data_IF_742888430083
#
_entry.id   IF_742888430083
#
_cell.length_a   1.000
_cell.length_b   1.000
_cell.length_c   1.000
_cell.angle_alpha   90.00
_cell.angle_beta   90.00
_cell.angle_gamma   90.00
#
_symmetry.space_group_name_H-M   'P 1'
#
loop_
_entity.id
_entity.type
_entity.pdbx_description
1 polymer ?
#
# COMPACT_ATOMS: atom_id res chain seq x y z
N UNK A 1 -0.63 16.37 4.28
CA UNK A 1 0.78 16.00 4.55
C UNK A 1 1.11 16.15 2.84
N UNK A 2 2.31 16.82 2.55
CA UNK A 2 2.76 16.79 1.01
C UNK A 2 3.27 15.31 1.27
N UNK A 3 3.95 14.47 1.74
CA UNK A 3 4.65 13.07 1.26
C UNK A 3 3.59 11.92 1.47
N UNK A 4 2.48 12.39 1.98
CA UNK A 4 1.49 11.30 1.26
C UNK A 4 1.05 11.32 -0.13
N UNK A 5 0.38 12.87 -0.48
CA UNK A 5 0.44 13.19 -2.13
C UNK A 5 1.87 12.54 -3.16
N UNK A 6 2.96 12.88 -2.45
CA UNK A 6 3.96 12.27 -3.47
C UNK A 6 4.22 11.17 -3.24
N UNK A 7 3.62 9.85 -2.29
CA UNK A 7 3.86 8.36 -2.15
C UNK A 7 2.23 7.91 -3.35
N UNK A 8 1.10 8.91 -3.44
CA UNK A 8 0.55 8.72 -4.20
C UNK A 8 0.75 8.73 -6.12
N UNK A 9 1.37 9.58 -5.83
CA UNK A 9 2.34 9.84 -7.04
C UNK A 9 3.01 8.51 -7.45
N UNK A 10 3.67 8.10 -6.60
CA UNK A 10 4.46 6.50 -6.77
C UNK A 10 3.26 5.71 -7.08
N UNK A 11 2.63 5.50 -6.30
CA UNK A 11 2.09 4.40 -6.04
C UNK A 11 0.74 4.25 -7.31
N UNK A 12 0.48 5.72 -8.08
CA UNK A 12 -0.58 5.55 -9.24
C UNK A 12 0.56 5.54 -10.39
N UNK A 13 1.95 5.55 -10.49
CA UNK A 13 3.14 5.14 -11.78
C UNK A 13 3.44 3.39 -11.63
N UNK A 14 3.29 3.35 -10.35
CA UNK A 14 3.86 2.05 -9.79
C UNK A 14 2.75 1.21 -10.83
N UNK A 15 1.64 1.27 -11.31
CA UNK A 15 0.66 0.72 -12.12
C UNK A 15 1.39 0.28 -12.99
N UNK A 16 1.86 0.74 -13.87
CA UNK A 16 2.24 0.50 -15.03
C UNK A 16 3.53 -0.65 -14.69
N UNK A 17 4.09 -0.60 -13.86
CA UNK A 17 5.38 -1.55 -13.60
C UNK A 17 5.35 -2.98 -12.94
N UNK A 18 4.20 -2.54 -12.04
CA UNK A 18 3.75 -3.71 -11.12
C UNK A 18 2.35 -4.09 -11.16
N UNK A 19 2.51 -5.54 -11.20
CA UNK A 19 1.31 -6.48 -11.29
C UNK A 19 0.31 -6.40 -9.34
N UNK A 20 1.64 -6.27 -8.56
CA UNK A 20 0.98 -6.15 -7.07
C UNK A 20 1.80 -5.53 -6.42
N UNK A 21 1.83 -4.92 -5.38
CA UNK A 21 2.73 -4.90 -4.00
C UNK A 21 1.92 -5.05 -2.95
N UNK A 22 3.06 -5.69 -2.07
CA UNK A 22 2.56 -6.20 -0.66
C UNK A 22 3.25 -5.03 0.27
N UNK A 23 2.91 -5.04 1.17
CA UNK A 23 3.20 -4.14 2.55
C UNK A 23 3.09 -4.59 4.10
N UNK A 24 3.96 -4.74 4.67
CA UNK A 24 3.51 -5.55 6.35
C UNK A 24 4.57 -4.79 6.63
N UNK A 25 4.57 -5.08 7.73
CA UNK A 25 5.95 -4.33 9.22
C UNK A 25 7.15 -5.01 9.01
N UNK A 26 7.33 -5.75 8.19
CA UNK A 26 8.88 -6.30 7.45
C UNK A 26 9.15 -5.11 6.57
N UNK A 27 8.45 -5.38 5.18
CA UNK A 27 8.90 -5.35 4.14
C UNK A 27 8.06 -4.44 3.16
N UNK A 28 8.02 -4.22 1.93
CA UNK A 28 7.27 -4.45 0.42
C UNK A 28 8.19 -4.83 -0.30
N UNK A 29 6.94 -5.37 -0.68
CA UNK A 29 7.15 -6.76 -2.00
C UNK A 29 6.56 -6.28 -2.82
N UNK A 30 7.33 -5.89 -3.91
CA UNK A 30 6.47 -5.50 -5.21
C UNK A 30 6.85 -6.90 -6.27
N UNK A 31 5.86 -7.06 -6.92
CA UNK A 31 5.40 -7.87 -7.83
C UNK A 31 5.21 -7.56 -9.27
N UNK A 32 7.01 -7.03 -10.35
CA UNK A 32 6.97 -6.55 -11.41
C UNK A 32 6.35 -7.40 -12.18
N UNK A 33 5.77 -6.71 -13.35
CA UNK A 33 5.24 -7.33 -15.04
C UNK A 33 6.48 -7.66 -15.64
N UNK A 34 7.66 -6.82 -15.91
CA UNK A 34 8.33 -7.59 -16.33
C UNK A 34 9.53 -7.73 -15.62
N UNK A 35 9.89 -9.70 -15.46
CA UNK A 35 10.91 -9.94 -14.38
C UNK A 35 12.29 -9.82 -15.44
N UNK A 36 11.95 -9.64 -16.45
CA UNK A 36 13.75 -9.66 -17.08
C UNK A 36 14.35 -8.11 -17.07
N UNK A 37 13.71 -7.37 -16.35
CA UNK A 37 14.72 -5.92 -16.43
C UNK A 37 14.84 -5.77 -15.06
N UNK A 38 16.15 -6.94 -14.86
CA UNK A 38 16.67 -6.83 -13.37
C UNK A 38 17.44 -5.35 -13.07
N UNK A 39 17.90 -4.61 -13.92
CA UNK A 39 18.23 -3.28 -13.08
C UNK A 39 17.36 -2.18 -13.19
N UNK A 40 16.57 -1.80 -13.96
CA UNK A 40 15.61 -1.34 -13.65
C UNK A 40 14.38 -1.21 -12.66
N UNK A 41 14.20 -2.41 -12.27
CA UNK A 41 13.09 -3.38 -11.30
C UNK A 41 14.26 -3.33 -9.77
N UNK A 42 15.54 -3.40 -9.77
CA UNK A 42 16.20 -2.93 -8.63
C UNK A 42 16.48 -1.83 -8.70
N UNK A 43 16.70 -0.60 -9.30
CA UNK A 43 16.48 0.69 -9.24
C UNK A 43 15.27 1.40 -8.51
N UNK A 44 14.18 1.19 -8.93
CA UNK A 44 12.56 1.27 -8.57
C UNK A 44 12.32 0.26 -7.23
N UNK A 45 13.04 -0.66 -6.70
CA UNK A 45 13.14 -1.29 -5.26
C UNK A 45 13.65 0.01 -4.12
N UNK A 46 15.35 0.30 -4.89
CA UNK A 46 15.65 1.53 -3.67
C UNK A 46 14.78 2.34 -3.55
N UNK A 47 13.98 3.20 -4.83
CA UNK A 47 13.65 4.04 -4.08
C UNK A 47 12.17 3.50 -3.37
N UNK A 48 11.24 2.72 -3.35
CA UNK A 48 10.59 2.11 -2.52
C UNK A 48 10.86 2.08 -1.73
N UNK A 49 12.01 1.42 -1.12
CA UNK A 49 12.55 1.11 0.27
C UNK A 49 12.98 2.20 0.80
N UNK A 50 13.11 3.31 0.41
CA UNK A 50 13.69 4.21 0.88
C UNK A 50 12.32 5.63 0.99
N UNK A 51 11.34 5.01 0.74
CA UNK A 51 9.16 5.52 1.62
C UNK A 51 9.40 5.21 2.63
N UNK A 52 10.19 3.61 3.04
CA UNK A 52 9.53 3.69 4.47
C UNK A 52 8.38 3.02 4.56
N UNK A 53 7.57 2.69 4.15
CA UNK A 53 5.72 2.15 3.88
C UNK A 53 5.47 1.13 5.14
N UNK A 54 6.73 0.02 4.70
CA UNK A 54 6.37 -0.99 6.00
C UNK A 54 6.33 -0.49 7.33
N UNK A 55 7.38 0.60 7.78
CA UNK A 55 7.16 1.51 9.10
C UNK A 55 5.87 2.01 9.29
N UNK A 56 5.09 2.94 8.09
CA UNK A 56 3.80 3.43 8.13
C UNK A 56 2.44 2.70 8.76
N UNK A 57 2.87 1.62 8.26
CA UNK A 57 1.29 0.57 8.21
C UNK A 57 1.35 -0.03 9.25
N UNK A 58 2.38 -0.27 10.06
CA UNK A 58 3.12 -1.01 11.63
C UNK A 58 2.09 -2.36 11.16
N UNK A 59 1.17 -2.92 12.50
CA UNK A 59 0.89 -3.89 12.56
C UNK A 59 -0.51 -4.69 11.56
N UNK A 60 -0.46 -3.75 10.37
CA UNK A 60 -1.09 -3.84 9.05
C UNK A 60 -0.95 -4.80 8.05
N UNK A 61 -1.37 -5.06 7.42
CA UNK A 61 -1.07 -5.87 6.27
C UNK A 61 -1.53 -5.59 4.55
N UNK A 62 -1.07 -4.70 3.71
CA UNK A 62 -1.49 -4.11 2.84
C UNK A 62 -1.19 -4.45 1.67
N UNK A 63 -2.28 -5.04 0.54
CA UNK A 63 -2.07 -5.37 -0.60
C UNK A 63 -2.89 -4.41 -1.81
N UNK A 64 -1.61 -4.00 -2.75
CA UNK A 64 -2.17 -3.15 -3.91
C UNK A 64 -2.20 -4.18 -4.98
N UNK A 65 -3.22 -4.11 -5.40
CA UNK A 65 -3.49 -5.38 -6.77
C UNK A 65 -4.00 -4.09 -7.92
N UNK A 66 -3.22 -4.14 -8.55
CA UNK A 66 -3.07 -3.15 -9.69
C UNK A 66 -3.53 -4.11 -11.03
N UNK A 67 -4.18 -5.44 -11.26
CA UNK A 67 -4.53 -6.18 -11.77
C UNK A 67 -6.02 -6.26 -11.75
N UNK A 68 -6.31 -6.36 -10.28
CA UNK A 68 -7.88 -6.07 -9.94
C UNK A 68 -8.52 -4.74 -9.59
N UNK A 69 -7.31 -4.18 -9.62
CA UNK A 69 -7.18 -2.57 -9.12
C UNK A 69 -7.90 -2.42 -8.02
N UNK A 70 -7.77 -2.82 -6.80
CA UNK A 70 -8.49 -3.25 -5.42
C UNK A 70 -6.81 -2.80 -4.34
N UNK A 71 -7.45 -2.53 -3.35
CA UNK A 71 -6.92 -2.68 -1.70
C UNK A 71 -7.15 -3.39 -0.84
N UNK A 72 -6.54 -4.10 -0.14
CA UNK A 72 -6.80 -5.11 0.40
C UNK A 72 -6.25 -4.74 1.85
N UNK A 73 -6.76 -4.54 3.23
CA UNK A 73 -6.01 -4.57 4.44
C UNK A 73 -6.31 -5.27 4.95
N UNK A 74 -5.93 -5.97 5.76
CA UNK A 74 -5.90 -7.18 7.04
C UNK A 74 -4.88 -6.51 8.27
N UNK A 75 -5.38 -6.20 9.51
CA UNK A 75 -4.52 -6.74 10.76
C UNK A 75 -4.32 -7.89 11.51
N UNK A 76 -3.07 -8.43 11.70
CA UNK A 76 -2.61 -9.79 11.66
C UNK A 76 -4.17 -10.64 10.49
N UNK A 77 -4.20 -11.90 11.27
CA UNK A 77 -5.24 -12.48 10.59
C UNK A 77 -6.62 -11.79 9.93
N UNK A 78 -6.89 -10.90 10.47
CA UNK A 78 -8.18 -10.22 10.73
C UNK A 78 -8.61 -8.91 9.21
N UNK A 79 -9.51 -9.20 8.58
CA UNK A 79 -9.77 -8.46 7.61
C UNK A 79 -10.26 -7.85 8.04
N UNK A 80 -9.63 -6.06 7.13
CA UNK A 80 -10.06 -4.97 7.88
C UNK A 80 -11.23 -4.44 6.70
N UNK A 81 -10.61 -3.76 5.40
CA UNK A 81 -11.26 -3.40 4.45
C UNK A 81 -10.95 -4.15 3.13
N UNK A 82 -11.68 -3.76 2.23
CA UNK A 82 -11.32 -3.82 0.41
C UNK A 82 -11.85 -2.49 0.19
N UNK A 83 -11.05 -1.76 -0.67
CA UNK A 83 -11.05 -0.51 -1.10
C UNK A 83 -11.20 -0.73 -2.99
N UNK A 84 -11.57 -0.25 -4.02
CA UNK A 84 -11.35 -0.22 -5.47
C UNK A 84 -10.65 1.17 -5.47
N UNK A 85 -10.14 0.92 -6.54
CA UNK A 85 -9.17 2.33 -6.99
C UNK A 85 -9.98 3.34 -7.52
N UNK A 86 -11.07 2.81 -8.11
CA UNK A 86 -12.08 4.57 -8.55
C UNK A 86 -12.62 4.93 -7.25
N UNK A 87 -12.74 4.45 -6.00
CA UNK A 87 -13.47 5.35 -4.54
C UNK A 87 -12.07 5.67 -4.20
N UNK A 88 -10.89 5.53 -4.61
CA UNK A 88 -9.58 6.26 -4.19
C UNK A 88 -9.24 7.29 -4.58
N UNK A 89 -9.83 7.94 -5.87
CA UNK A 89 -9.62 9.04 -6.81
C UNK A 89 -8.25 9.07 -6.62
N UNK A 90 -7.17 8.39 -7.16
CA UNK A 90 -5.88 8.14 -7.51
C UNK A 90 -5.36 9.02 -6.11
N UNK A 91 -5.47 7.88 -4.90
CA UNK A 91 -5.03 8.92 -3.52
C UNK A 91 -4.93 7.81 -2.72
N UNK A 92 -4.73 6.56 -3.61
CA UNK A 92 -4.30 4.76 -3.46
C UNK A 92 -3.57 5.15 -1.43
N UNK A 93 -2.53 5.84 -1.21
CA UNK A 93 -2.01 5.74 -0.27
C UNK A 93 -2.99 6.58 0.88
N UNK A 94 -3.25 7.79 0.92
CA UNK A 94 -4.11 8.46 1.81
C UNK A 94 -5.20 7.70 2.20
N UNK A 95 -5.96 7.12 1.29
CA UNK A 95 -6.85 5.92 1.29
C UNK A 95 -6.45 4.70 2.34
N UNK A 96 -5.72 4.16 2.41
CA UNK A 96 -4.93 3.16 2.93
C UNK A 96 -4.62 3.88 4.50
N UNK A 97 -4.21 5.05 4.63
CA UNK A 97 -3.84 5.69 5.92
C UNK A 97 -5.19 5.42 6.61
N UNK A 98 -5.88 6.62 5.84
CA UNK A 98 -7.23 6.99 6.48
C UNK A 98 -8.07 5.62 6.95
N UNK A 99 -8.36 4.12 6.17
CA UNK A 99 -8.98 3.45 6.55
C UNK A 99 -7.93 2.24 7.73
N UNK A 100 -6.67 2.66 7.98
CA UNK A 100 -6.34 2.25 9.01
C UNK A 100 -6.48 3.28 10.56
N UNK A 101 -6.72 4.42 10.09
CA UNK A 101 -6.94 5.27 11.43
C UNK A 101 -8.18 4.67 11.51
N UNK A 102 -9.35 4.61 10.87
CA UNK A 102 -11.10 4.25 11.15
C UNK A 102 -11.07 3.17 11.90
N UNK A 103 -10.02 1.86 11.45
CA UNK A 103 -9.78 0.61 12.27
C UNK A 103 -9.19 0.88 13.65
N UNK A 104 -8.53 1.79 13.95
CA UNK A 104 -7.62 2.02 15.18
C UNK A 104 -8.72 2.66 16.31
N UNK A 105 -9.55 3.59 15.88
CA UNK A 105 -10.52 4.35 16.49
C UNK A 105 -11.31 3.56 17.00
N UNK A 106 -12.43 2.30 15.77
CA UNK A 106 -13.20 1.67 16.30
C UNK A 106 -12.97 0.60 17.29
N UNK A 107 -11.37 -0.12 17.43
CA UNK A 107 -11.04 -0.81 18.24
C UNK A 107 -10.76 0.01 19.66
N UNK A 108 -10.67 1.21 20.26
CA UNK A 108 -10.85 1.97 20.81
C UNK A 108 -11.96 2.45 21.82
N UNK A 109 -13.00 2.77 20.86
CA UNK A 109 -14.56 2.97 21.05
C UNK A 109 -15.27 1.45 22.00
N UNK A 110 -14.80 0.13 21.40
CA UNK A 110 -14.81 -1.27 21.58
C UNK A 110 -14.51 -1.70 23.49
N UNK A 111 -13.56 -0.94 23.68
CA UNK A 111 -12.48 -1.02 25.17
C UNK A 111 -12.99 -0.42 26.11
N UNK A 112 -13.62 0.63 25.65
CA UNK A 112 -14.80 1.69 26.91
C UNK A 112 -15.81 1.13 27.43
#
# INVERSE_FOLDING_TARGET
MLKAKFIDKILEVMQEEAHKIWIDNKEVTVCFKDNKDVDGNAEILKHIYKLQLNKAVGEYRIRIDYEFKNIEIHKNNKFVCLRNFKSCEGKIWATILEEIEKDKVKNNENKS
#
